data_IF_695175544762
#
_entry.id   IF_695175544762
#
_cell.length_a   1.000
_cell.length_b   1.000
_cell.length_c   1.000
_cell.angle_alpha   90.00
_cell.angle_beta   90.00
_cell.angle_gamma   90.00
#
_symmetry.space_group_name_H-M   'P 1'
#
loop_
_entity.id
_entity.type
_entity.pdbx_description
1 polymer ?
#
# COMPACT_ATOMS: atom_id res chain seq x y z
N UNK A 1 -6.40 -7.27 3.52
CA UNK A 1 -6.08 -7.01 2.30
C UNK A 1 -5.92 -8.87 1.92
N UNK A 2 -6.47 -9.19 0.67
CA UNK A 2 -6.30 -10.47 -0.04
C UNK A 2 -4.84 -10.39 -0.83
N UNK A 3 -4.04 -10.94 -0.27
CA UNK A 3 -3.01 -11.61 -1.00
C UNK A 3 -3.07 -12.66 -2.45
N UNK A 4 -2.26 -13.08 -3.29
CA UNK A 4 -2.43 -13.52 -4.09
C UNK A 4 -1.22 -14.26 -4.58
N UNK A 5 -1.23 -15.44 -4.38
CA UNK A 5 0.27 -16.16 -5.25
C UNK A 5 -0.02 -16.96 -6.11
N UNK A 6 1.12 -16.87 -7.01
CA UNK A 6 1.64 -17.39 -8.05
C UNK A 6 3.07 -18.06 -7.95
N UNK A 7 3.39 -18.83 -8.77
CA UNK A 7 4.50 -19.88 -8.58
C UNK A 7 4.60 -20.37 -10.14
N UNK A 8 5.88 -19.62 -10.64
CA UNK A 8 6.64 -19.91 -12.11
C UNK A 8 7.85 -20.45 -11.66
N UNK A 9 8.38 -21.60 -11.50
CA UNK A 9 9.52 -22.35 -11.91
C UNK A 9 10.34 -22.26 -10.36
N UNK A 10 11.28 -21.62 -10.55
CA UNK A 10 11.50 -21.67 -9.27
C UNK A 10 11.44 -20.02 -8.48
N UNK A 11 10.48 -19.13 -8.70
CA UNK A 11 9.96 -18.17 -8.60
C UNK A 11 8.95 -17.97 -7.73
N UNK A 12 8.55 -17.47 -6.78
CA UNK A 12 7.02 -17.21 -6.00
C UNK A 12 7.03 -15.42 -6.17
N UNK A 13 5.32 -15.40 -6.62
CA UNK A 13 5.18 -14.36 -6.67
C UNK A 13 3.95 -13.52 -5.72
N UNK A 14 3.83 -12.49 -4.73
CA UNK A 14 3.14 -12.26 -4.00
C UNK A 14 2.61 -11.23 -5.04
N UNK A 15 1.39 -10.85 -4.81
CA UNK A 15 0.42 -9.57 -5.29
C UNK A 15 -0.94 -9.15 -4.66
N UNK A 16 -0.83 -8.34 -4.69
CA UNK A 16 -2.52 -8.02 -4.17
C UNK A 16 -3.31 -7.94 -5.56
N UNK A 17 -4.98 -8.37 -4.29
CA UNK A 17 -5.75 -8.67 -5.56
C UNK A 17 -6.01 -6.87 -6.02
N UNK A 18 -6.92 -7.50 -7.24
CA UNK A 18 -6.98 -5.93 -7.85
C UNK A 18 -8.03 -4.52 -7.25
N UNK A 19 -8.65 -4.94 -6.19
CA UNK A 19 -9.21 -4.15 -5.56
C UNK A 19 -8.54 -3.65 -4.28
N UNK A 20 -7.06 -3.50 -4.25
CA UNK A 20 -6.60 -3.19 -3.14
C UNK A 20 -6.52 -1.50 -2.76
N UNK A 21 -6.41 -1.06 -3.61
CA UNK A 21 -6.53 0.49 -3.87
C UNK A 21 -8.05 1.00 -3.21
N UNK A 22 -9.04 0.41 -3.77
CA UNK A 22 -10.61 0.47 -3.53
C UNK A 22 -10.40 0.08 -1.58
N UNK A 23 -9.67 -0.56 -1.15
CA UNK A 23 -9.96 -1.14 0.25
C UNK A 23 -9.38 -0.07 1.23
N UNK A 24 -8.03 0.80 0.67
CA UNK A 24 -7.22 1.45 1.00
C UNK A 24 -8.16 2.49 1.31
N UNK A 25 -8.49 3.15 0.31
CA UNK A 25 -9.65 4.24 0.44
C UNK A 25 -10.84 3.98 1.31
N UNK A 26 -11.73 2.79 1.40
CA UNK A 26 -12.83 2.92 1.88
C UNK A 26 -11.82 2.47 3.22
N UNK A 27 -10.80 2.35 3.98
CA UNK A 27 -9.95 2.61 5.30
C UNK A 27 -9.96 3.69 5.91
N UNK A 28 -9.81 4.84 4.60
CA UNK A 28 -9.39 6.41 5.26
C UNK A 28 -10.68 6.76 5.47
N UNK A 29 -12.06 6.50 4.33
CA UNK A 29 -13.00 6.33 4.47
C UNK A 29 -13.61 6.56 6.18
N UNK A 30 -13.46 5.38 6.59
CA UNK A 30 -14.12 5.00 7.74
C UNK A 30 -13.58 5.58 8.83
N UNK A 31 -12.04 5.66 8.75
CA UNK A 31 -11.51 6.01 10.30
C UNK A 31 -10.92 7.80 9.63
N UNK A 32 -11.07 8.44 8.71
CA UNK A 32 -10.69 9.64 8.81
C UNK A 32 -11.97 10.76 8.50
N UNK A 33 -12.18 11.83 8.91
CA UNK A 33 -12.85 12.62 8.89
C UNK A 33 -12.49 13.65 7.72
N UNK A 34 -12.37 13.04 6.56
CA UNK A 34 -11.68 13.75 5.50
C UNK A 34 -13.03 13.88 4.17
N UNK A 35 -13.39 14.59 3.25
CA UNK A 35 -13.79 14.70 2.14
C UNK A 35 -13.37 13.48 1.19
N UNK A 36 -14.25 12.34 0.94
CA UNK A 36 -13.97 11.29 0.13
C UNK A 36 -13.05 12.08 -1.47
N UNK A 37 -13.79 12.56 -1.82
CA UNK A 37 -12.89 13.37 -3.40
C UNK A 37 -11.55 13.41 -2.95
N UNK A 38 -11.23 14.33 -1.72
CA UNK A 38 -9.75 14.28 -1.04
C UNK A 38 -9.01 13.02 -0.82
N UNK A 39 -9.44 11.92 -0.23
CA UNK A 39 -9.30 11.00 -0.39
C UNK A 39 -8.67 10.27 -1.73
N UNK A 40 -10.07 10.00 -2.25
CA UNK A 40 -8.81 9.66 -3.71
C UNK A 40 -8.52 10.16 -4.29
N UNK A 41 -8.38 11.88 -4.47
CA UNK A 41 -7.06 12.35 -5.23
C UNK A 41 -5.98 12.23 -4.70
N UNK A 42 -5.68 12.16 -3.09
CA UNK A 42 -4.44 11.89 -2.88
C UNK A 42 -3.76 10.40 -3.19
N UNK A 43 -4.84 10.21 -2.57
CA UNK A 43 -4.57 8.18 -2.97
C UNK A 43 -3.95 7.53 -4.32
N UNK A 44 -4.40 8.43 -5.49
CA UNK A 44 -4.37 8.37 -6.70
C UNK A 44 -3.00 8.91 -7.19
N UNK A 45 -2.89 10.35 -6.76
CA UNK A 45 -1.60 11.20 -7.00
C UNK A 45 -0.58 10.25 -6.19
N UNK A 46 -0.54 10.01 -5.23
CA UNK A 46 0.58 9.45 -4.81
C UNK A 46 0.93 7.66 -5.00
N UNK A 47 -0.16 6.80 -5.44
CA UNK A 47 0.11 5.73 -5.97
C UNK A 47 0.70 5.94 -7.48
N UNK A 48 0.28 6.89 -8.20
CA UNK A 48 0.95 7.32 -9.16
C UNK A 48 2.36 8.00 -9.34
N UNK A 49 2.87 8.76 -8.52
CA UNK A 49 4.30 8.63 -8.01
C UNK A 49 4.92 7.72 -7.60
N UNK A 50 4.61 7.15 -6.53
CA UNK A 50 5.20 6.09 -6.39
C UNK A 50 5.24 5.10 -7.52
N UNK A 51 4.28 4.80 -8.04
CA UNK A 51 4.98 4.33 -9.62
C UNK A 51 5.30 4.06 -10.30
N UNK A 52 5.85 5.44 -10.51
CA UNK A 52 6.81 6.34 -11.38
C UNK A 52 8.00 6.11 -10.83
N UNK A 53 8.30 6.14 -9.74
CA UNK A 53 9.20 5.45 -8.54
C UNK A 53 9.74 4.42 -8.95
N UNK A 54 9.18 3.49 -8.79
CA UNK A 54 9.71 2.28 -9.58
C UNK A 54 9.01 0.92 -8.04
N UNK A 55 7.67 1.60 -7.57
CA UNK A 55 6.79 0.58 -7.05
C UNK A 55 6.05 -0.33 -7.97
N UNK A 56 5.92 -1.42 -7.59
CA UNK A 56 5.13 -2.27 -7.89
C UNK A 56 3.90 -3.01 -6.83
N UNK A 57 2.43 -3.20 -7.16
CA UNK A 57 1.62 -3.77 -6.02
C UNK A 57 2.32 -5.88 -6.32
N UNK A 58 3.24 -5.65 -6.43
CA UNK A 58 3.66 -7.30 -6.74
C UNK A 58 5.11 -7.24 -5.72
N UNK A 59 5.48 -8.65 -5.29
CA UNK A 59 6.93 -8.65 -4.66
C UNK A 59 7.10 -10.08 -5.04
N UNK A 60 8.48 -10.59 -5.24
CA UNK A 60 8.84 -11.99 -6.16
C UNK A 60 9.85 -12.00 -5.21
N UNK A 61 10.22 -13.89 -4.85
CA UNK A 61 11.00 -14.58 -4.11
C UNK A 61 11.54 -15.66 -5.28
N UNK A 62 13.00 -15.66 -5.77
CA UNK A 62 13.36 -16.23 -6.43
C UNK A 62 14.22 -17.11 -5.78
N UNK A 63 14.02 -18.51 -6.06
CA UNK A 63 15.03 -19.59 -4.93
C UNK A 63 16.40 -19.72 -5.92
N UNK A 64 17.63 -20.14 -5.22
CA UNK A 64 18.36 -20.34 -5.83
C UNK A 64 18.96 -21.33 -6.62
N UNK A 65 19.52 -21.50 -7.64
CA UNK A 65 20.00 -22.95 -8.81
C UNK A 65 20.58 -24.10 -7.23
N UNK A 66 21.28 -23.38 -6.56
CA UNK A 66 21.50 -24.59 -5.26
C UNK A 66 20.80 -25.08 -4.24
N UNK A 67 19.48 -24.09 -4.46
CA UNK A 67 18.89 -24.65 -3.28
C UNK A 67 17.49 -25.58 -3.75
N UNK A 68 16.84 -26.07 -2.57
CA UNK A 68 15.76 -26.78 -3.23
C UNK A 68 14.66 -26.03 -3.08
N UNK A 69 13.34 -25.75 -4.08
CA UNK A 69 12.56 -24.74 -4.19
C UNK A 69 11.60 -25.13 -2.75
N UNK A 70 11.41 -24.56 -1.98
CA UNK A 70 10.27 -24.73 -0.75
C UNK A 70 9.44 -23.61 -1.04
N UNK A 71 7.78 -24.00 -1.28
CA UNK A 71 6.68 -22.80 -1.49
C UNK A 71 6.49 -22.32 -0.44
N UNK A 72 6.46 -22.88 0.52
CA UNK A 72 5.96 -22.00 1.93
C UNK A 72 6.87 -20.58 2.06
N UNK A 73 8.48 -21.17 2.49
CA UNK A 73 9.67 -20.74 2.13
C UNK A 73 9.07 -19.24 1.39
N UNK A 74 8.98 -19.58 -0.13
CA UNK A 74 9.14 -18.86 -1.13
C UNK A 74 7.42 -17.73 -0.59
N UNK A 75 6.94 -18.36 -0.03
CA UNK A 75 5.54 -17.68 0.02
C UNK A 75 5.41 -16.49 1.16
N UNK A 76 6.08 -17.12 1.96
CA UNK A 76 6.69 -16.40 3.16
C UNK A 76 7.53 -15.03 2.77
N UNK A 77 8.44 -15.63 2.10
CA UNK A 77 9.59 -14.16 1.61
C UNK A 77 8.35 -13.38 0.62
N UNK A 78 8.09 -14.03 -0.53
CA UNK A 78 7.29 -12.88 -1.23
C UNK A 78 5.97 -11.87 -0.51
N UNK A 79 5.52 -12.67 0.37
CA UNK A 79 4.81 -11.73 1.09
C UNK A 79 5.21 -10.66 2.38
N UNK A 80 6.55 -11.30 2.87
CA UNK A 80 6.80 -10.23 3.53
C UNK A 80 7.41 -9.02 2.67
N UNK A 81 8.11 -9.13 1.75
CA UNK A 81 8.47 -7.91 0.41
C UNK A 81 7.24 -7.43 0.16
N UNK A 82 6.01 -7.65 -0.17
CA UNK A 82 4.99 -7.04 -0.73
C UNK A 82 4.28 -6.15 0.56
N UNK A 83 4.66 -6.99 1.87
CA UNK A 83 4.31 -5.74 2.64
C UNK A 83 4.72 -5.02 2.88
N UNK A 84 6.27 -4.68 3.35
CA UNK A 84 7.04 -3.81 3.08
C UNK A 84 6.67 -2.27 1.94
N UNK A 85 6.85 -3.09 1.06
CA UNK A 85 6.52 -2.07 -0.08
C UNK A 85 5.22 -1.41 -0.31
N UNK A 86 4.19 -2.41 0.58
CA UNK A 86 2.55 -1.51 0.94
C UNK A 86 2.79 -0.43 2.20
N UNK A 87 3.58 -0.93 3.09
CA UNK A 87 3.26 -0.03 4.54
C UNK A 87 4.66 0.99 3.74
N UNK A 88 5.44 1.48 3.15
CA UNK A 88 5.98 2.22 2.65
C UNK A 88 4.94 3.72 1.80
N UNK A 89 4.17 2.82 0.91
CA UNK A 89 3.35 3.57 0.19
C UNK A 89 2.46 4.52 1.26
N UNK A 90 1.71 3.42 2.05
CA UNK A 90 0.98 4.00 3.15
C UNK A 90 1.67 4.56 4.26
N UNK A 91 2.57 4.88 4.07
CA UNK A 91 3.33 5.81 5.06
C UNK A 91 3.26 6.87 4.92
N UNK A 92 3.34 7.55 3.60
CA UNK A 92 3.43 8.11 2.70
C UNK A 92 2.33 9.06 2.32
N UNK A 93 1.00 8.04 2.04
CA UNK A 93 -0.05 8.46 2.13
C UNK A 93 -0.91 9.09 3.59
N UNK A 94 -1.01 8.63 4.29
CA UNK A 94 -0.72 8.60 5.99
C UNK A 94 -0.19 10.25 6.43
N UNK A 95 0.95 10.54 5.88
CA UNK A 95 1.63 11.87 6.12
C UNK A 95 1.20 12.96 5.46
N UNK A 96 0.62 12.77 4.40
CA UNK A 96 -0.29 13.54 3.53
C UNK A 96 -1.65 14.03 3.85
N UNK A 97 -2.67 13.09 4.48
CA UNK A 97 -3.44 12.91 4.67
C UNK A 97 -3.91 13.96 6.37
N UNK A 98 -2.78 13.00 7.67
CA UNK A 98 -2.70 13.94 8.85
C UNK A 98 -2.81 15.04 8.72
N UNK A 99 -1.43 15.73 7.59
CA UNK A 99 -1.42 17.01 7.16
C UNK A 99 -2.72 17.99 7.11
N UNK A 100 -3.29 17.12 5.90
CA UNK A 100 -4.92 17.93 5.60
C UNK A 100 -5.74 18.02 7.51
N UNK A 101 -5.81 16.80 7.98
CA UNK A 101 -6.48 16.93 9.66
C UNK A 101 -6.33 17.92 9.96
N UNK A 102 -4.91 18.18 10.21
CA UNK A 102 -4.11 19.06 11.33
C UNK A 102 -4.18 20.30 10.88
N UNK A 103 -4.47 20.61 9.00
CA UNK A 103 -4.91 21.90 8.96
C UNK A 103 -6.48 22.55 9.53
N UNK A 104 -6.79 21.42 8.89
CA UNK A 104 -8.50 21.35 9.35
C UNK A 104 -8.97 22.14 10.50
N UNK A 105 -8.15 21.48 11.97
CA UNK A 105 -8.16 21.59 13.19
C UNK A 105 -7.58 22.73 13.58
N UNK A 106 -6.80 23.36 12.71
CA UNK A 106 -5.85 24.58 13.10
C UNK A 106 -6.58 25.84 12.61
N UNK A 107 -7.63 25.48 11.62
CA UNK A 107 -8.52 26.49 11.03
C UNK A 107 -9.87 26.60 11.85
N UNK A 108 -10.33 25.32 12.83
CA UNK A 108 -11.55 25.46 13.26
C UNK A 108 -11.15 26.35 14.43
N UNK A 109 -10.03 26.37 15.24
CA UNK A 109 -9.40 27.12 16.43
C UNK A 109 -9.23 28.48 16.06
N UNK A 110 -8.76 28.90 14.88
CA UNK A 110 -8.76 30.11 14.69
C UNK A 110 -9.93 30.92 14.43
N UNK A 111 -10.77 30.01 13.84
CA UNK A 111 -12.57 30.45 13.90
C UNK A 111 -13.18 30.94 15.36
N UNK A 112 -13.05 30.01 16.14
CA UNK A 112 -13.40 30.38 17.91
C UNK A 112 -12.92 31.28 18.60
N UNK A 113 -12.13 32.09 18.01
CA UNK A 113 -11.63 33.13 18.34
C UNK A 113 -12.48 34.27 17.89
#
# INVERSE_FOLDING_TARGET
MIIIYSRKNDTMVARFSATWIDKLKEYYRTHLNIDDDIIDCVVYKYITKAEGDGFRAYAMAKCSPEDTFDEEIGKHIAKTRLINKYNRVVTGINRILLKLVESDMQFLRTRQR
#
